data_IF_651682271059
#
_entry.id   IF_651682271059
#
_cell.length_a   1.000
_cell.length_b   1.000
_cell.length_c   1.000
_cell.angle_alpha   90.00
_cell.angle_beta   90.00
_cell.angle_gamma   90.00
#
_symmetry.space_group_name_H-M   'P 1'
#
loop_
_entity.id
_entity.type
_entity.pdbx_description
1 polymer ?
#
# COMPACT_ATOMS: atom_id res chain seq x y z
N UNK A 1 -47.65 -16.53 38.59
CA UNK A 1 -47.45 -14.91 37.86
C UNK A 1 -46.54 -14.94 36.50
N UNK A 2 -47.09 -15.43 35.55
CA UNK A 2 -46.26 -15.87 34.30
C UNK A 2 -45.46 -14.14 33.71
N UNK A 3 -44.55 -14.51 33.61
CA UNK A 3 -43.70 -13.72 32.85
C UNK A 3 -43.94 -13.02 31.70
N UNK A 4 -44.17 -11.74 31.35
CA UNK A 4 -44.10 -11.39 29.75
C UNK A 4 -43.04 -11.52 28.52
N UNK A 5 -43.36 -12.00 27.93
CA UNK A 5 -42.51 -12.30 26.66
C UNK A 5 -41.14 -11.08 26.40
N UNK A 6 -40.19 -12.05 25.99
CA UNK A 6 -38.82 -10.81 25.79
C UNK A 6 -38.97 -10.35 24.51
N UNK A 7 -39.29 -8.99 24.78
CA UNK A 7 -39.16 -8.47 23.24
C UNK A 7 -37.81 -7.74 23.06
N UNK A 8 -37.22 -8.25 21.44
CA UNK A 8 -35.65 -7.66 21.23
C UNK A 8 -35.95 -6.08 20.97
N UNK A 9 -34.58 -5.65 21.18
CA UNK A 9 -34.33 -4.50 20.91
C UNK A 9 -34.75 -4.03 19.56
N UNK A 10 -35.18 -2.21 19.35
CA UNK A 10 -35.62 -2.29 18.21
C UNK A 10 -34.28 -1.57 17.21
N UNK A 11 -33.87 -2.06 16.29
CA UNK A 11 -32.86 -2.04 15.15
C UNK A 11 -32.48 -0.84 15.34
N UNK A 12 -31.33 -0.42 15.39
CA UNK A 12 -30.29 0.60 14.80
C UNK A 12 -31.17 1.38 13.56
N UNK A 13 -31.43 2.68 13.48
CA UNK A 13 -31.74 3.47 12.46
C UNK A 13 -30.74 3.35 11.21
N UNK A 14 -30.76 2.87 10.17
CA UNK A 14 -30.09 3.08 9.25
C UNK A 14 -29.12 4.22 8.82
N UNK A 15 -28.33 5.06 8.37
CA UNK A 15 -27.80 6.00 7.86
C UNK A 15 -28.38 6.66 6.60
N UNK A 16 -28.59 8.18 6.36
CA UNK A 16 -29.09 8.55 5.47
C UNK A 16 -28.31 8.25 4.06
N UNK A 17 -28.86 7.48 3.19
CA UNK A 17 -27.82 6.90 1.62
C UNK A 17 -27.92 8.23 1.19
N UNK A 18 -26.67 9.00 0.87
CA UNK A 18 -25.82 10.18 -0.07
C UNK A 18 -26.51 9.39 -1.17
N UNK A 19 -27.54 10.88 -2.04
CA UNK A 19 -27.95 10.72 -3.08
C UNK A 19 -26.52 10.28 -4.82
N UNK A 20 -26.82 9.43 -5.38
CA UNK A 20 -26.17 9.16 -6.49
C UNK A 20 -24.23 8.71 -6.24
N UNK A 21 -24.12 7.53 -5.56
CA UNK A 21 -22.94 6.80 -5.81
C UNK A 21 -23.18 5.52 -7.16
N UNK A 22 -22.86 5.70 -8.53
CA UNK A 22 -23.20 4.96 -9.56
C UNK A 22 -22.23 3.70 -9.32
N UNK A 23 -21.67 3.52 -8.23
CA UNK A 23 -20.65 2.07 -7.67
C UNK A 23 -21.82 1.47 -7.00
N UNK A 24 -22.55 1.94 -6.08
CA UNK A 24 -23.63 1.39 -5.28
C UNK A 24 -24.69 0.38 -6.33
N UNK A 25 -23.97 -0.41 -6.82
CA UNK A 25 -25.31 -1.82 -7.30
C UNK A 25 -25.45 -2.25 -6.39
N UNK A 26 -26.80 -2.66 -6.22
CA UNK A 26 -27.33 -3.59 -5.57
C UNK A 26 -26.86 -4.89 -4.94
N UNK A 27 -26.32 -5.75 -4.56
CA UNK A 27 -26.25 -6.72 -4.31
C UNK A 27 -27.29 -7.90 -5.12
N UNK A 28 -27.10 -8.84 -6.19
CA UNK A 28 -27.88 -9.74 -6.83
C UNK A 28 -28.39 -10.77 -5.67
N UNK A 29 -30.29 -10.25 -5.76
CA UNK A 29 -30.62 -11.05 -4.65
C UNK A 29 -30.16 -12.93 -4.61
N UNK A 30 -29.48 -13.60 -3.62
CA UNK A 30 -29.12 -14.73 -3.33
C UNK A 30 -30.43 -15.42 -3.57
N UNK A 31 -30.68 -16.42 -4.80
CA UNK A 31 -31.72 -16.62 -4.50
C UNK A 31 -31.33 -18.21 -3.67
N UNK A 32 -32.35 -18.81 -2.70
CA UNK A 32 -32.10 -19.37 -1.80
C UNK A 32 -32.18 -20.58 -2.30
N UNK A 33 -31.03 -22.03 -2.42
CA UNK A 33 -31.57 -22.91 -2.62
C UNK A 33 -32.61 -24.27 -3.08
N UNK A 34 -33.16 -23.27 -3.83
CA UNK A 34 -34.57 -24.19 -4.59
C UNK A 34 -34.50 -25.94 -4.07
N UNK A 35 -35.29 -26.44 -3.63
CA UNK A 35 -35.67 -27.41 -3.91
C UNK A 35 -36.03 -27.48 -5.15
N UNK A 36 -35.66 -28.52 -5.85
CA UNK A 36 -36.51 -28.83 -7.25
C UNK A 36 -37.53 -29.26 -7.31
N UNK A 37 -38.44 -29.31 -8.62
CA UNK A 37 -39.83 -30.16 -8.46
C UNK A 37 -39.27 -31.71 -8.58
N UNK A 38 -40.19 -32.71 -8.04
CA UNK A 38 -40.38 -33.81 -7.94
C UNK A 38 -40.29 -34.45 -9.44
N UNK A 39 -39.49 -35.68 -9.80
CA UNK A 39 -39.22 -35.90 -11.17
C UNK A 39 -40.49 -37.00 -11.63
N UNK A 40 -40.55 -36.40 -12.97
CA UNK A 40 -42.09 -37.38 -13.39
C UNK A 40 -41.63 -38.91 -13.43
N UNK A 41 -42.75 -39.66 -13.57
CA UNK A 41 -42.15 -41.24 -13.47
C UNK A 41 -42.18 -41.37 -15.17
N UNK A 42 -40.64 -42.19 -15.48
CA UNK A 42 -40.46 -42.63 -16.59
C UNK A 42 -39.14 -41.96 -16.90
N UNK A 43 -38.11 -41.12 -16.84
CA UNK A 43 -37.43 -40.75 -17.03
C UNK A 43 -36.07 -41.70 -16.63
N UNK A 44 -35.33 -41.75 -17.62
CA UNK A 44 -33.87 -42.79 -16.98
C UNK A 44 -32.93 -41.99 -16.22
N UNK A 45 -32.27 -42.46 -15.24
CA UNK A 45 -31.40 -41.60 -14.36
C UNK A 45 -30.12 -41.17 -15.32
N UNK A 46 -30.41 -39.70 -15.41
CA UNK A 46 -28.93 -39.06 -15.74
C UNK A 46 -28.38 -39.38 -15.01
N UNK A 47 -26.68 -39.75 -15.10
CA UNK A 47 -25.59 -40.16 -14.26
C UNK A 47 -25.10 -38.65 -14.35
N UNK A 48 -25.10 -38.14 -12.51
CA UNK A 48 -24.32 -37.49 -12.43
C UNK A 48 -22.63 -37.61 -12.37
N UNK A 49 -22.48 -36.24 -13.65
CA UNK A 49 -21.05 -36.30 -14.37
C UNK A 49 -20.09 -35.89 -12.71
N UNK A 50 -18.45 -35.99 -12.98
CA UNK A 50 -17.89 -35.93 -11.84
C UNK A 50 -17.74 -34.03 -11.31
N UNK A 51 -17.75 -33.71 -9.87
CA UNK A 51 -17.61 -32.64 -10.05
C UNK A 51 -16.74 -31.54 -10.34
N UNK A 52 -17.01 -30.37 -10.83
CA UNK A 52 -15.95 -29.68 -11.62
C UNK A 52 -15.06 -29.29 -10.80
N UNK A 53 -13.56 -28.98 -11.34
CA UNK A 53 -12.34 -28.94 -10.80
C UNK A 53 -12.59 -27.21 -10.47
N UNK A 54 -12.19 -26.38 -9.22
CA UNK A 54 -12.16 -25.25 -9.28
C UNK A 54 -11.28 -24.68 -9.63
N UNK A 55 -12.05 -23.43 -10.61
CA UNK A 55 -11.46 -22.68 -11.69
C UNK A 55 -11.69 -22.55 -13.22
N UNK A 56 -12.63 -23.30 -13.39
CA UNK A 56 -12.42 -23.39 -14.97
C UNK A 56 -14.03 -22.29 -15.20
N UNK A 57 -14.17 -21.47 -16.12
CA UNK A 57 -15.35 -20.54 -16.74
C UNK A 57 -16.34 -21.59 -17.35
N UNK A 58 -17.77 -21.05 -16.82
CA UNK A 58 -18.91 -21.97 -17.02
C UNK A 58 -18.71 -22.13 -18.90
N UNK A 59 -18.29 -23.31 -19.36
CA UNK A 59 -19.10 -23.57 -20.56
C UNK A 59 -20.77 -23.67 -20.61
N UNK A 60 -21.36 -22.85 -21.31
CA UNK A 60 -22.90 -23.02 -21.69
C UNK A 60 -22.53 -23.69 -22.47
N UNK A 61 -23.69 -24.79 -22.15
CA UNK A 61 -23.71 -26.40 -23.26
C UNK A 61 -25.10 -25.80 -24.35
N UNK A 62 -24.88 -25.73 -25.38
CA UNK A 62 -25.78 -25.73 -26.37
C UNK A 62 -26.81 -25.95 -26.26
N UNK A 63 -27.86 -25.05 -26.87
CA UNK A 63 -29.48 -25.06 -27.02
C UNK A 63 -29.76 -26.23 -27.72
N UNK A 64 -30.80 -26.54 -27.39
CA UNK A 64 -31.84 -28.15 -27.55
C UNK A 64 -31.97 -27.96 -29.18
N UNK A 65 -31.94 -29.05 -29.83
CA UNK A 65 -32.31 -28.86 -31.52
C UNK A 65 -34.09 -28.88 -31.39
N UNK A 66 -34.55 -27.80 -32.48
CA UNK A 66 -35.83 -27.96 -32.31
C UNK A 66 -36.43 -28.66 -33.47
N UNK A 67 -37.62 -28.88 -33.80
CA UNK A 67 -37.68 -30.17 -34.80
C UNK A 67 -38.79 -29.19 -35.99
N UNK A 68 -38.81 -28.98 -37.01
CA UNK A 68 -39.66 -29.00 -38.01
C UNK A 68 -39.37 -27.12 -38.77
N UNK A 69 -39.57 -27.11 -39.85
CA UNK A 69 -39.87 -25.51 -40.41
C UNK A 69 -41.35 -25.93 -41.10
N UNK A 70 -41.89 -24.10 -41.13
CA UNK A 70 -42.89 -24.10 -41.83
C UNK A 70 -42.63 -22.98 -42.83
N UNK A 71 -43.29 -22.49 -43.94
CA UNK A 71 -43.06 -21.90 -45.34
C UNK A 71 -42.78 -20.32 -44.99
N UNK A 72 -41.70 -20.25 -46.20
CA UNK A 72 -41.00 -19.31 -46.47
C UNK A 72 -42.00 -17.48 -46.58
N UNK A 73 -41.62 -16.57 -45.78
CA UNK A 73 -42.22 -15.20 -46.26
C UNK A 73 -40.90 -14.01 -46.97
N UNK A 74 -41.14 -13.57 -47.94
CA UNK A 74 -40.59 -12.84 -48.28
C UNK A 74 -39.62 -12.06 -47.48
N UNK A 75 -38.15 -12.35 -47.78
CA UNK A 75 -36.92 -12.19 -46.82
C UNK A 75 -36.38 -10.76 -47.65
N UNK A 76 -36.50 -9.10 -46.93
CA UNK A 76 -35.68 -8.18 -47.31
C UNK A 76 -34.66 -8.48 -46.68
N UNK A 77 -33.69 -7.55 -47.73
CA UNK A 77 -32.37 -7.73 -47.51
C UNK A 77 -31.68 -7.05 -46.31
N UNK A 78 -31.26 -7.64 -45.49
CA UNK A 78 -30.87 -7.15 -44.15
C UNK A 78 -29.24 -7.03 -44.57
N UNK A 79 -29.33 -5.57 -44.29
CA UNK A 79 -27.82 -5.04 -44.38
C UNK A 79 -26.57 -5.60 -43.17
N UNK A 80 -25.61 -5.93 -43.60
CA UNK A 80 -24.81 -6.39 -42.78
C UNK A 80 -24.44 -5.56 -41.74
N UNK A 81 -25.01 -5.37 -40.41
CA UNK A 81 -24.74 -4.83 -39.76
C UNK A 81 -22.88 -4.98 -38.75
N UNK A 82 -22.10 -3.82 -38.70
CA UNK A 82 -20.86 -4.05 -38.81
C UNK A 82 -20.88 -4.82 -37.00
N UNK A 83 -20.41 -6.09 -36.88
CA UNK A 83 -19.84 -6.46 -35.40
C UNK A 83 -19.23 -5.40 -34.34
N UNK A 84 -20.33 -5.48 -34.09
CA UNK A 84 -19.85 -4.33 -32.49
C UNK A 84 -19.15 -5.19 -31.64
N UNK A 85 -17.96 -5.06 -31.43
CA UNK A 85 -16.84 -5.30 -31.01
C UNK A 85 -16.90 -4.84 -29.34
N UNK A 86 -18.00 -4.91 -28.70
CA UNK A 86 -17.50 -4.70 -27.30
C UNK A 86 -16.14 -4.17 -27.35
N UNK A 87 -15.66 -3.21 -26.11
CA UNK A 87 -14.61 -3.09 -25.95
C UNK A 87 -14.42 -4.14 -24.62
N UNK A 88 -12.90 -4.67 -24.63
CA UNK A 88 -13.05 -5.51 -23.58
C UNK A 88 -12.68 -5.01 -22.46
N UNK A 89 -13.83 -4.59 -21.60
CA UNK A 89 -14.10 -4.37 -20.44
C UNK A 89 -14.04 -5.09 -19.51
N UNK A 90 -12.40 -5.22 -18.71
CA UNK A 90 -12.00 -6.01 -17.58
C UNK A 90 -10.81 -6.67 -16.84
N UNK A 91 -9.42 -6.83 -18.01
CA UNK A 91 -8.58 -6.66 -17.73
C UNK A 91 -7.63 -5.92 -17.71
N UNK A 92 -7.58 -4.51 -16.31
CA UNK A 92 -6.51 -3.84 -15.95
C UNK A 92 -5.52 -4.95 -15.69
N UNK A 93 -4.80 -4.84 -16.17
CA UNK A 93 -3.45 -5.69 -15.57
C UNK A 93 -3.20 -5.69 -14.01
N UNK A 94 -3.19 -6.16 -13.46
CA UNK A 94 -3.02 -6.46 -12.03
C UNK A 94 -1.28 -6.31 -11.52
N UNK A 95 -0.95 -5.17 -11.66
CA UNK A 95 0.51 -4.98 -11.91
C UNK A 95 0.88 -5.10 -10.03
N UNK A 96 1.12 -6.70 -9.86
CA UNK A 96 1.40 -7.76 -8.98
C UNK A 96 2.73 -7.04 -8.09
N UNK A 97 2.30 -5.97 -7.35
CA UNK A 97 3.80 -5.69 -6.51
C UNK A 97 3.93 -6.31 -5.03
N UNK A 98 4.92 -6.05 -4.71
CA UNK A 98 4.79 -6.70 -3.03
C UNK A 98 5.04 -5.83 -1.96
N UNK A 99 4.20 -4.85 -1.86
CA UNK A 99 4.30 -3.62 -1.22
C UNK A 99 5.08 -3.68 0.28
N UNK A 100 4.86 -4.81 1.02
CA UNK A 100 5.43 -5.38 2.62
C UNK A 100 6.44 -5.30 1.92
N UNK A 101 6.96 -5.99 1.17
CA UNK A 101 8.44 -6.46 0.88
C UNK A 101 9.08 -5.06 0.96
N UNK A 102 8.51 -4.14 -0.41
CA UNK A 102 9.20 -3.37 -0.57
C UNK A 102 9.54 -2.20 0.98
N UNK A 103 8.54 -2.16 1.85
CA UNK A 103 8.85 -1.52 3.20
C UNK A 103 9.51 -1.86 4.08
N UNK A 104 9.78 -3.44 4.34
CA UNK A 104 10.94 -3.96 4.89
C UNK A 104 12.34 -3.85 4.30
N UNK A 105 12.07 -4.02 2.86
CA UNK A 105 13.71 -4.11 1.84
C UNK A 105 13.96 -2.24 2.25
N UNK A 106 13.15 -1.30 2.22
CA UNK A 106 13.22 0.03 2.62
C UNK A 106 13.97 0.36 3.69
N UNK A 107 12.86 -0.39 4.71
CA UNK A 107 13.80 -0.22 6.32
C UNK A 107 14.99 -0.81 6.50
N UNK A 108 15.37 -1.66 6.15
CA UNK A 108 16.82 -2.26 6.54
C UNK A 108 17.31 -1.65 5.59
N UNK A 109 17.48 -0.66 4.57
CA UNK A 109 18.53 -0.63 3.74
C UNK A 109 18.35 0.99 4.53
N UNK A 110 17.20 1.44 4.92
CA UNK A 110 16.96 2.90 5.35
C UNK A 110 18.58 2.76 6.71
N UNK A 111 17.94 1.67 7.55
CA UNK A 111 18.89 1.70 8.83
C UNK A 111 20.21 1.73 8.49
N UNK A 112 20.80 0.67 7.41
CA UNK A 112 22.48 0.93 6.93
C UNK A 112 23.17 1.88 6.69
N UNK A 113 21.86 3.09 5.62
CA UNK A 113 22.34 4.20 5.03
C UNK A 113 22.29 5.15 6.40
N UNK A 114 21.51 4.95 7.34
CA UNK A 114 21.40 5.77 8.83
C UNK A 114 22.64 5.59 9.48
N UNK A 115 23.48 4.31 9.74
CA UNK A 115 24.47 3.83 10.15
C UNK A 115 25.95 4.07 9.22
N UNK A 116 25.85 4.33 7.93
CA UNK A 116 26.96 4.81 7.59
C UNK A 116 27.37 6.61 8.04
N UNK A 117 25.98 7.09 7.88
CA UNK A 117 26.35 8.54 8.31
C UNK A 117 26.39 8.96 9.44
N UNK A 118 25.82 8.05 10.52
CA UNK A 118 25.92 8.40 11.68
C UNK A 118 27.80 8.18 12.19
N UNK A 119 28.22 6.73 11.50
CA UNK A 119 29.67 6.78 11.62
C UNK A 119 30.84 7.81 10.78
N UNK A 120 29.96 8.04 9.35
CA UNK A 120 30.67 9.82 8.94
C UNK A 120 30.72 10.83 9.88
N UNK A 121 29.61 11.17 10.65
CA UNK A 121 29.43 12.05 11.56
C UNK A 121 30.93 11.61 12.29
N UNK A 122 30.69 10.74 13.39
CA UNK A 122 32.17 10.29 14.26
C UNK A 122 33.22 10.40 13.60
N UNK A 123 33.52 9.88 12.52
CA UNK A 123 34.82 9.82 11.61
C UNK A 123 35.41 11.48 11.51
N UNK A 124 34.32 12.27 11.48
CA UNK A 124 34.46 13.79 10.66
C UNK A 124 34.54 14.91 12.11
N UNK A 125 33.55 14.66 13.26
CA UNK A 125 32.92 15.62 14.14
C UNK A 125 33.67 16.43 14.65
N UNK A 126 35.39 16.29 14.79
CA UNK A 126 35.86 16.98 15.41
C UNK A 126 36.56 18.38 14.35
N UNK A 127 36.01 18.27 12.75
CA UNK A 127 36.59 19.58 12.20
C UNK A 127 35.47 19.57 11.11
N UNK A 128 34.21 19.32 11.78
CA UNK A 128 33.04 20.06 11.32
C UNK A 128 32.70 21.54 11.69
N UNK A 129 32.87 22.30 10.70
CA UNK A 129 31.78 23.34 10.97
C UNK A 129 30.25 23.00 10.99
N UNK A 130 29.26 24.36 11.24
CA UNK A 130 28.29 24.28 11.59
C UNK A 130 27.87 23.94 10.10
N UNK A 131 28.50 24.52 9.25
CA UNK A 131 27.64 24.85 7.76
C UNK A 131 28.33 23.27 7.00
N UNK A 132 29.07 22.42 7.29
CA UNK A 132 29.21 21.13 7.07
C UNK A 132 28.65 19.95 7.59
N UNK A 133 28.01 20.14 8.74
CA UNK A 133 27.20 19.52 9.19
C UNK A 133 25.76 19.74 8.88
N UNK A 134 25.18 20.78 8.77
CA UNK A 134 24.07 20.96 8.20
C UNK A 134 24.06 20.25 6.59
N UNK A 135 25.15 20.78 6.04
CA UNK A 135 24.91 20.10 4.80
C UNK A 135 25.28 18.71 4.30
N UNK A 136 25.91 18.09 5.16
CA UNK A 136 26.16 16.40 5.13
C UNK A 136 25.07 15.96 5.85
N UNK A 137 23.86 16.38 6.93
CA UNK A 137 22.67 16.21 7.23
C UNK A 137 21.51 16.20 5.84
N UNK A 138 21.37 17.61 5.34
CA UNK A 138 20.41 17.55 3.94
C UNK A 138 21.09 16.45 3.09
N UNK A 139 22.35 16.27 2.99
CA UNK A 139 22.92 15.56 1.60
C UNK A 139 22.27 14.02 2.25
N UNK A 140 22.44 13.44 3.39
CA UNK A 140 22.33 11.97 4.00
C UNK A 140 20.92 11.78 3.75
N UNK A 141 19.65 12.94 4.20
CA UNK A 141 18.24 12.95 4.10
C UNK A 141 17.27 12.48 2.57
N UNK A 142 18.58 13.47 1.91
CA UNK A 142 18.08 13.52 0.37
C UNK A 142 18.55 12.17 -0.09
N UNK A 143 19.64 11.65 0.23
CA UNK A 143 20.32 10.44 -0.41
C UNK A 143 19.81 9.43 -0.05
N UNK A 144 18.82 9.76 1.23
CA UNK A 144 18.17 8.42 1.80
C UNK A 144 16.61 8.12 1.28
N UNK A 145 16.32 9.15 1.32
CA UNK A 145 15.00 9.38 0.85
C UNK A 145 15.11 9.03 -0.94
N UNK A 146 16.13 9.38 -1.76
CA UNK A 146 16.31 8.66 -3.13
C UNK A 146 16.62 7.43 -3.14
N UNK A 147 17.00 6.69 -2.12
CA UNK A 147 17.65 5.46 -1.93
C UNK A 147 15.87 4.84 -1.89
N UNK A 148 15.62 4.84 -1.05
CA UNK A 148 14.01 4.12 -0.44
C UNK A 148 12.90 4.66 -1.07
N UNK A 149 13.16 6.03 -1.51
CA UNK A 149 12.18 5.90 -2.95
C UNK A 149 12.05 4.95 -4.03
N UNK A 150 13.50 5.09 -4.62
CA UNK A 150 13.49 4.11 -5.88
C UNK A 150 13.24 2.79 -5.73
N UNK A 151 13.78 2.51 -4.26
CA UNK A 151 13.54 0.75 -3.80
C UNK A 151 11.97 0.87 -3.73
N UNK A 152 11.36 1.47 -2.77
CA UNK A 152 9.59 1.37 -2.77
C UNK A 152 9.12 1.30 -3.93
N UNK A 153 9.57 2.48 -5.04
CA UNK A 153 8.34 2.48 -6.26
C UNK A 153 9.03 1.13 -7.20
N UNK A 154 10.34 0.73 -7.08
CA UNK A 154 10.63 -0.49 -7.74
C UNK A 154 9.63 -1.84 -7.62
N UNK A 155 9.99 -2.21 -6.05
CA UNK A 155 9.36 -2.88 -5.32
C UNK A 155 7.64 -2.96 -5.67
N UNK A 156 7.02 -2.02 -4.68
CA UNK A 156 6.23 -1.88 -4.37
C UNK A 156 5.07 -1.00 -5.55
N UNK A 157 5.77 -0.81 -6.23
CA UNK A 157 4.84 -0.71 -8.05
C UNK A 157 3.84 0.51 -7.46
N UNK A 158 2.39 0.87 -7.61
CA UNK A 158 1.96 2.09 -7.98
C UNK A 158 1.01 1.64 -6.49
N UNK A 159 1.51 1.18 -5.18
CA UNK A 159 1.20 0.73 -3.90
C UNK A 159 0.87 2.10 -3.02
N UNK A 160 0.33 2.94 -2.73
CA UNK A 160 0.16 4.46 -2.75
C UNK A 160 0.49 4.07 -0.79
N UNK A 161 0.07 3.04 -0.52
CA UNK A 161 0.39 2.79 0.81
C UNK A 161 2.11 2.47 1.31
N UNK A 162 2.92 1.88 0.24
CA UNK A 162 3.93 1.84 -0.05
C UNK A 162 5.02 3.10 0.13
N UNK A 163 4.06 3.57 -0.80
CA UNK A 163 4.97 5.12 -1.01
C UNK A 163 4.75 5.95 0.59
N UNK A 164 3.55 6.18 1.36
CA UNK A 164 3.72 6.36 2.28
C UNK A 164 4.67 5.98 3.50
N UNK A 165 4.42 4.36 3.60
CA UNK A 165 5.33 3.96 4.65
C UNK A 165 6.96 4.21 3.87
N UNK A 166 7.06 4.56 2.97
CA UNK A 166 8.67 4.41 2.09
C UNK A 166 9.12 6.43 2.47
N UNK A 167 8.40 7.05 2.40
CA UNK A 167 8.40 8.54 2.84
C UNK A 167 8.44 8.35 4.64
N UNK A 168 7.79 7.72 5.28
CA UNK A 168 8.05 8.25 6.79
C UNK A 168 9.45 7.07 7.21
N UNK A 169 9.90 5.86 6.73
CA UNK A 169 10.85 5.40 7.21
C UNK A 169 12.18 6.52 6.52
N UNK A 170 11.92 7.42 5.13
CA UNK A 170 13.17 7.76 5.10
C UNK A 170 13.52 8.75 5.96
N UNK A 171 12.12 9.97 6.38
CA UNK A 171 12.22 10.71 7.25
C UNK A 171 12.84 10.48 9.07
N UNK A 172 11.95 9.00 9.45
CA UNK A 172 12.83 8.48 10.68
C UNK A 172 14.51 7.97 10.65
N UNK A 173 14.96 7.64 9.06
CA UNK A 173 16.23 7.53 8.99
C UNK A 173 17.09 8.54 8.77
N UNK A 174 16.78 9.64 8.14
CA UNK A 174 17.40 10.86 8.56
C UNK A 174 17.29 11.36 10.03
N UNK A 175 16.12 11.43 10.90
CA UNK A 175 16.40 11.72 12.37
C UNK A 175 17.33 11.05 12.75
N UNK A 176 17.15 9.26 12.96
CA UNK A 176 17.95 7.95 13.56
C UNK A 176 19.05 8.43 13.18
N UNK A 177 19.66 8.89 12.01
CA UNK A 177 21.19 8.91 11.46
C UNK A 177 21.80 10.12 12.29
N UNK A 178 21.23 11.24 12.30
CA UNK A 178 21.88 12.12 13.59
C UNK A 178 21.70 11.94 14.98
N UNK A 179 20.66 11.45 15.50
CA UNK A 179 20.59 10.91 16.57
C UNK A 179 21.12 9.49 17.23
N UNK A 180 21.54 8.98 16.02
CA UNK A 180 22.79 7.54 17.00
C UNK A 180 24.33 8.35 16.80
N UNK A 181 24.24 9.28 15.92
CA UNK A 181 25.76 10.25 16.05
C UNK A 181 26.44 10.81 17.63
N UNK A 182 25.10 10.80 17.92
CA UNK A 182 25.51 11.79 19.61
C UNK A 182 25.67 10.57 20.75
N UNK A 183 25.63 9.27 21.01
CA UNK A 183 26.09 8.35 21.29
C UNK A 183 27.17 7.78 20.92
N UNK A 184 27.74 8.01 20.24
CA UNK A 184 28.87 7.31 19.21
C UNK A 184 29.90 8.64 19.74
N UNK A 185 29.69 9.69 19.59
CA UNK A 185 30.39 11.02 19.70
C UNK A 185 31.02 10.96 20.84
N UNK A 186 29.36 11.13 22.03
CA UNK A 186 29.76 11.09 23.20
C UNK A 186 31.13 9.46 23.72
N UNK A 187 30.79 8.48 23.30
CA UNK A 187 31.66 7.54 23.49
C UNK A 187 33.14 7.70 23.43
N UNK A 188 32.88 8.19 22.05
CA UNK A 188 34.51 8.57 21.95
C UNK A 188 35.75 9.53 22.45
N UNK A 189 34.56 10.97 22.72
CA UNK A 189 34.71 11.69 23.51
C UNK A 189 35.15 12.21 25.00
N UNK A 190 34.80 10.87 25.57
CA UNK A 190 35.00 10.70 26.93
C UNK A 190 35.21 9.65 27.51
N UNK A 191 33.95 8.34 27.34
CA UNK A 191 34.15 7.30 27.36
C UNK A 191 32.95 6.29 26.90
N UNK A 192 33.47 5.10 27.06
CA UNK A 192 31.71 4.25 26.54
C UNK A 192 30.75 4.10 27.57
N UNK A 193 31.30 4.47 28.68
CA UNK A 193 30.44 4.62 30.11
C UNK A 193 29.91 5.84 30.56
N UNK A 194 30.46 6.69 29.53
CA UNK A 194 29.90 7.97 29.55
C UNK A 194 27.88 7.87 28.68
N UNK A 195 27.79 6.75 27.97
CA UNK A 195 26.59 6.67 27.07
C UNK A 195 25.61 6.15 27.75
N UNK A 196 26.31 4.68 28.59
CA UNK A 196 25.05 4.67 29.98
C UNK A 196 24.86 5.55 31.29
N UNK A 197 25.46 6.69 31.39
CA UNK A 197 25.40 7.64 32.04
C UNK A 197 24.14 8.40 31.39
N UNK A 198 24.28 8.97 30.31
CA UNK A 198 23.11 9.68 29.23
C UNK A 198 21.93 9.03 29.44
N UNK A 199 22.20 8.21 28.72
CA UNK A 199 20.67 7.02 29.03
C UNK A 199 20.33 7.35 30.82
N UNK A 200 20.28 6.97 31.28
CA UNK A 200 20.70 7.07 32.95
C UNK A 200 19.74 8.09 33.03
N UNK A 201 20.21 9.52 33.00
CA UNK A 201 20.44 10.80 32.96
C UNK A 201 18.87 11.16 32.27
N UNK A 202 18.99 11.35 30.92
CA UNK A 202 17.82 11.61 29.67
C UNK A 202 18.08 10.88 28.99
N UNK A 203 17.89 9.62 28.36
CA UNK A 203 17.48 8.71 27.08
C UNK A 203 16.83 9.74 26.26
N UNK A 204 16.36 10.98 26.06
CA UNK A 204 15.93 11.99 24.85
C UNK A 204 16.83 12.58 24.47
N UNK A 205 17.84 12.83 24.93
CA UNK A 205 18.94 13.93 24.96
C UNK A 205 19.55 13.95 23.75
N UNK A 206 19.64 12.57 23.09
CA UNK A 206 20.15 12.87 21.23
C UNK A 206 19.00 13.30 20.37
N UNK A 207 17.66 13.24 20.79
CA UNK A 207 16.64 13.41 20.30
C UNK A 207 15.87 15.31 20.53
N UNK A 208 16.66 15.33 21.86
CA UNK A 208 16.32 16.53 22.37
C UNK A 208 17.38 18.01 21.20
N UNK A 209 18.81 17.08 21.44
CA UNK A 209 19.65 18.35 20.68
C UNK A 209 19.19 17.94 19.00
N UNK A 210 18.93 17.10 18.55
CA UNK A 210 18.18 17.41 17.34
C UNK A 210 17.42 18.13 16.93
N UNK A 211 16.54 18.37 17.88
CA UNK A 211 15.30 19.53 17.67
C UNK A 211 15.70 20.73 18.06
N UNK A 212 16.50 21.18 19.03
CA UNK A 212 17.29 22.34 19.78
C UNK A 212 18.63 23.40 19.40
N UNK A 213 18.56 24.22 18.85
CA UNK A 213 19.56 24.91 19.32
C UNK A 213 20.01 25.22 20.35
N UNK A 214 21.39 24.76 21.10
CA UNK A 214 22.16 25.03 22.42
C UNK A 214 22.73 26.46 22.21
N UNK A 215 22.83 26.78 20.94
CA UNK A 215 23.23 28.71 21.09
C UNK A 215 22.20 29.72 21.10
N UNK A 216 21.20 29.41 20.70
CA UNK A 216 19.70 30.35 20.56
C UNK A 216 18.85 29.99 21.67
N UNK A 217 19.09 28.95 22.44
CA UNK A 217 17.92 27.88 23.10
C UNK A 217 16.83 27.62 22.74
N UNK A 218 16.78 27.89 21.48
CA UNK A 218 15.22 27.55 20.78
C UNK A 218 15.24 26.39 19.83
N UNK A 219 13.85 26.78 19.26
CA UNK A 219 13.59 25.35 17.91
C UNK A 219 14.60 25.22 17.07
N UNK A 220 15.48 24.26 16.79
CA UNK A 220 16.57 24.11 15.08
C UNK A 220 15.34 23.91 14.19
N UNK A 221 14.88 25.03 13.53
CA UNK A 221 14.20 24.70 12.38
C UNK A 221 14.46 24.26 11.07
N UNK A 222 16.15 23.92 11.09
CA UNK A 222 16.96 23.07 10.25
C UNK A 222 17.29 21.60 10.04
N UNK A 223 16.25 21.05 11.32
CA UNK A 223 16.44 19.54 11.62
C UNK A 223 15.37 19.12 10.76
N UNK A 224 14.05 19.96 11.17
CA UNK A 224 12.69 19.57 10.31
C UNK A 224 12.88 19.62 9.04
N UNK A 225 13.38 19.95 8.57
CA UNK A 225 13.94 20.82 6.76
C UNK A 225 14.69 18.92 6.48
N UNK A 226 15.11 18.09 6.70
CA UNK A 226 15.97 17.09 6.65
C UNK A 226 14.92 16.00 6.38
N UNK A 227 14.22 15.85 7.37
CA UNK A 227 12.60 15.52 7.29
C UNK A 227 12.26 15.45 6.21
N UNK A 228 11.87 16.51 5.76
CA UNK A 228 10.81 17.06 4.83
C UNK A 228 11.79 16.69 3.54
N UNK A 229 12.53 16.55 3.32
CA UNK A 229 13.40 16.06 2.25
C UNK A 229 13.53 14.88 2.06
N UNK A 230 13.75 14.13 3.09
CA UNK A 230 14.18 12.37 3.06
C UNK A 230 12.49 12.43 2.44
N UNK A 231 11.78 12.75 3.22
CA UNK A 231 10.14 12.04 2.78
C UNK A 231 9.43 12.78 1.58
N UNK A 232 10.11 13.70 0.69
CA UNK A 232 9.11 13.87 -0.51
C UNK A 232 9.82 13.51 -1.63
N UNK A 233 11.69 13.33 -1.12
CA UNK A 233 12.87 12.64 -2.19
C UNK A 233 12.02 10.83 -2.36
N UNK A 234 11.92 10.91 -1.38
CA UNK A 234 11.23 9.03 -0.81
C UNK A 234 10.39 8.93 -2.04
N UNK A 235 8.61 9.77 -1.49
CA UNK A 235 7.64 9.84 -2.20
C UNK A 235 7.55 9.97 -3.59
N UNK A 236 8.53 11.31 -4.18
CA UNK A 236 8.43 11.33 -5.48
C UNK A 236 9.03 10.81 -6.17
N UNK A 237 10.05 9.87 -5.68
CA UNK A 237 11.08 8.81 -6.82
C UNK A 237 10.30 7.85 -6.63
N UNK A 238 9.34 7.19 -5.42
CA UNK A 238 9.05 5.90 -5.55
C UNK A 238 7.62 6.33 -6.53
N UNK A 239 6.78 7.75 -6.64
CA UNK A 239 6.18 7.58 -7.48
C UNK A 239 6.05 7.56 -8.69
N UNK A 240 7.55 8.19 -9.44
CA UNK A 240 7.60 8.10 -10.42
C UNK A 240 8.21 6.79 -11.20
N UNK A 241 8.71 6.13 -10.37
CA UNK A 241 9.39 4.71 -10.81
C UNK A 241 8.20 3.80 -10.65
N UNK A 242 7.06 3.74 -9.95
CA UNK A 242 6.25 2.97 -9.66
C UNK A 242 5.33 3.44 -10.97
N UNK A 243 5.00 4.42 -11.53
CA UNK A 243 4.35 4.76 -12.67
C UNK A 243 5.33 3.75 -13.88
N UNK A 244 6.45 4.24 -13.92
CA UNK A 244 7.13 3.69 -15.59
C UNK A 244 6.65 2.95 -16.12
N UNK A 245 5.89 1.69 -15.85
CA UNK A 245 5.82 0.52 -16.29
C UNK A 245 4.36 0.60 -16.78
N UNK A 246 4.05 1.58 -17.60
CA UNK A 246 2.63 1.83 -18.36
C UNK A 246 3.30 2.53 -19.43
N UNK A 247 4.00 2.29 -19.92
CA UNK A 247 4.37 2.99 -20.96
C UNK A 247 5.09 2.40 -22.30
N UNK A 248 5.72 1.19 -21.68
CA UNK A 248 6.38 0.26 -22.54
C UNK A 248 5.46 -1.24 -22.89
#
# INVERSE_FOLDING_TARGET
MSQPPFQPPPQPSQPPQAPDNPYNQPASPQQPPGFGPAPAPGQPPMQAGPPPAPGQPPMHHGAPPVPGPPPMQPMYPMQPAPHFQAPHFGQRPTASGHPVGAVFLAFFISVIVSMIYSGLILATYKDLTLTTANALYLGHALLNGAIVGALVGSVGHRNTGAWIWGAVIAALAAFFGYANAWPLILADAQSPGAVWDMVRYDAFLPARAWWNDESSGGVDWFSPLGLLVAAAAAWGLAYLIGNKRRQV
#
